data_IF_242643391326
#
_entry.id   IF_242643391326
#
_cell.length_a   1.000
_cell.length_b   1.000
_cell.length_c   1.000
_cell.angle_alpha   90.00
_cell.angle_beta   90.00
_cell.angle_gamma   90.00
#
_symmetry.space_group_name_H-M   'P 1'
#
loop_
_entity.id
_entity.type
_entity.pdbx_description
1 polymer ?
#
# COMPACT_ATOMS: atom_id res chain seq x y z
N UNK A 1 -2.41 -11.49 -26.64
CA UNK A 1 -3.18 -11.87 -25.44
C UNK A 1 -2.49 -11.16 -24.01
N UNK A 2 -1.82 -10.54 -23.86
CA UNK A 2 -1.53 -9.81 -22.69
C UNK A 2 -2.33 -8.43 -22.53
N UNK A 3 -2.76 -7.76 -23.56
CA UNK A 3 -3.41 -6.98 -23.83
C UNK A 3 -3.05 -5.59 -22.71
N UNK A 4 -3.46 -5.10 -22.12
CA UNK A 4 -5.30 -4.70 -22.36
C UNK A 4 -6.07 -4.61 -23.24
N UNK A 5 -7.36 -4.46 -23.32
CA UNK A 5 -7.90 -4.28 -24.83
C UNK A 5 -7.36 -2.82 -25.42
N UNK A 6 -7.28 -1.86 -24.81
CA UNK A 6 -7.49 -0.55 -25.08
C UNK A 6 -5.64 -0.45 -25.67
N UNK A 7 -4.65 -1.03 -24.26
CA UNK A 7 -3.28 -0.61 -24.90
C UNK A 7 -2.86 -1.60 -26.28
N UNK A 8 -3.49 -2.64 -26.65
CA UNK A 8 -3.41 -3.19 -28.15
C UNK A 8 -4.07 -2.16 -28.97
N UNK A 9 -5.02 -1.67 -29.13
CA UNK A 9 -5.44 -0.84 -29.57
C UNK A 9 -4.78 0.61 -29.83
N UNK A 10 -3.87 1.25 -28.82
CA UNK A 10 -2.90 1.97 -29.04
C UNK A 10 -1.91 1.57 -29.55
N UNK A 11 -1.25 0.63 -29.34
CA UNK A 11 0.07 -0.16 -29.92
C UNK A 11 -0.59 -0.58 -31.47
N UNK A 12 -1.98 -0.71 -32.00
CA UNK A 12 -2.11 -1.04 -33.21
C UNK A 12 -2.21 0.57 -34.05
N UNK A 13 -2.36 1.43 -33.44
CA UNK A 13 -2.48 2.85 -34.26
C UNK A 13 -0.64 3.23 -34.62
N UNK A 14 -0.13 2.99 -33.21
CA UNK A 14 1.13 2.96 -33.17
C UNK A 14 1.97 2.34 -34.73
N UNK A 15 1.33 1.40 -34.84
CA UNK A 15 2.05 0.30 -36.21
C UNK A 15 1.42 1.16 -37.52
N UNK A 16 0.26 1.34 -36.99
CA UNK A 16 -0.91 1.94 -38.95
C UNK A 16 0.39 3.20 -38.80
N UNK A 17 0.61 4.07 -37.86
CA UNK A 17 1.20 5.45 -38.22
C UNK A 17 2.77 5.19 -38.80
N UNK A 18 3.37 4.18 -38.77
CA UNK A 18 4.45 3.45 -39.30
C UNK A 18 3.93 2.62 -40.86
N UNK A 19 2.96 2.76 -41.78
CA UNK A 19 2.91 1.77 -42.18
C UNK A 19 2.96 0.05 -42.19
N UNK A 20 2.72 -0.23 -40.77
CA UNK A 20 2.34 -1.59 -40.53
C UNK A 20 1.34 -2.12 -39.60
N UNK A 21 1.24 -3.44 -39.97
CA UNK A 21 -0.09 -3.71 -39.06
C UNK A 21 0.06 -5.15 -38.13
N UNK A 22 -0.10 -4.80 -36.90
CA UNK A 22 -0.20 -6.11 -35.65
C UNK A 22 -0.89 -7.17 -35.23
N UNK A 23 -0.70 -8.24 -35.70
CA UNK A 23 -1.45 -9.39 -35.07
C UNK A 23 -1.18 -9.94 -33.79
N UNK A 24 -1.43 -10.79 -33.74
CA UNK A 24 -1.04 -11.74 -32.99
C UNK A 24 0.01 -13.16 -33.63
N UNK A 25 0.04 -12.93 -34.66
CA UNK A 25 1.28 -13.98 -35.22
C UNK A 25 2.51 -12.62 -35.84
N UNK A 26 2.43 -11.55 -35.36
CA UNK A 26 3.82 -10.58 -35.64
C UNK A 26 2.69 -8.95 -36.48
N UNK A 27 4.12 -8.81 -37.04
CA UNK A 27 4.17 -7.28 -37.94
C UNK A 27 3.79 -7.18 -39.27
N UNK A 28 2.92 -7.18 -39.51
CA UNK A 28 2.94 -7.05 -41.23
C UNK A 28 3.44 -5.75 -41.77
N UNK A 29 4.64 -6.33 -42.98
CA UNK A 29 5.52 -5.18 -43.69
C UNK A 29 5.86 -4.95 -44.79
N UNK A 30 4.98 -4.45 -45.86
CA UNK A 30 5.13 -4.49 -47.58
C UNK A 30 4.64 -5.95 -48.04
N UNK A 31 3.33 -6.54 -46.81
CA UNK A 31 3.05 -7.68 -47.59
C UNK A 31 3.48 -9.05 -47.05
N UNK A 32 4.41 -8.78 -46.21
CA UNK A 32 5.16 -9.76 -45.20
C UNK A 32 5.01 -9.61 -43.68
N UNK A 33 4.71 -11.31 -43.33
CA UNK A 33 4.52 -11.22 -42.05
C UNK A 33 5.81 -11.45 -41.57
N UNK A 34 6.32 -10.80 -40.32
CA UNK A 34 7.50 -11.13 -39.68
C UNK A 34 7.57 -11.28 -37.97
N UNK A 35 7.86 -12.37 -37.85
CA UNK A 35 7.38 -13.03 -36.33
C UNK A 35 8.24 -12.42 -35.16
N UNK A 36 8.46 -12.54 -34.34
CA UNK A 36 9.08 -12.31 -33.37
C UNK A 36 9.49 -13.24 -32.24
N UNK A 37 10.57 -13.03 -31.66
CA UNK A 37 10.60 -14.38 -30.86
C UNK A 37 10.57 -13.61 -28.89
N UNK A 38 10.10 -12.62 -29.48
CA UNK A 38 9.95 -12.04 -27.94
C UNK A 38 9.11 -10.23 -28.03
N UNK A 39 8.78 -9.62 -26.89
CA UNK A 39 7.99 -8.99 -26.71
C UNK A 39 8.85 -7.84 -27.05
N UNK A 40 10.06 -7.55 -26.16
CA UNK A 40 11.10 -6.81 -26.47
C UNK A 40 11.41 -6.12 -28.21
N UNK A 41 11.52 -7.63 -29.04
CA UNK A 41 12.03 -7.28 -30.15
C UNK A 41 10.40 -6.46 -31.28
N UNK A 42 9.50 -7.01 -30.34
CA UNK A 42 7.94 -6.46 -30.69
C UNK A 42 7.91 -4.82 -30.55
N UNK A 43 8.12 -4.74 -29.81
CA UNK A 43 7.82 -3.27 -28.95
C UNK A 43 9.11 -2.28 -29.98
N UNK A 44 10.72 -2.98 -29.29
CA UNK A 44 11.67 -2.20 -30.65
C UNK A 44 11.18 -2.01 -31.96
N UNK A 45 11.05 -2.83 -32.79
CA UNK A 45 10.29 -2.71 -34.45
C UNK A 45 9.30 -1.63 -33.97
N UNK A 46 8.26 -1.49 -33.34
CA UNK A 46 7.60 0.14 -33.40
C UNK A 46 8.40 1.03 -32.77
N UNK A 47 9.27 1.54 -32.14
CA UNK A 47 9.80 1.72 -31.98
C UNK A 47 9.80 2.74 -30.55
N UNK A 48 9.21 1.50 -29.53
CA UNK A 48 8.86 1.30 -28.49
C UNK A 48 9.79 1.03 -27.45
N UNK A 49 10.21 1.16 -26.34
CA UNK A 49 10.84 0.83 -25.09
C UNK A 49 9.81 -0.83 -24.94
N UNK A 50 10.11 -1.57 -24.16
CA UNK A 50 9.55 -2.71 -23.89
C UNK A 50 8.51 -2.18 -22.67
N UNK A 51 7.31 -2.42 -22.66
CA UNK A 51 6.14 -1.34 -21.69
C UNK A 51 5.78 -3.39 -20.52
N UNK A 52 6.45 -3.00 -19.33
CA UNK A 52 5.91 -3.55 -18.29
C UNK A 52 4.35 -4.42 -18.83
N UNK A 53 4.10 -5.27 -18.42
CA UNK A 53 2.64 -5.50 -18.19
C UNK A 53 1.68 -5.06 -17.83
N UNK A 54 2.22 -4.57 -16.29
CA UNK A 54 1.33 -3.77 -15.40
C UNK A 54 0.69 -2.56 -15.66
N UNK A 55 1.73 -1.90 -16.63
CA UNK A 55 1.62 -0.67 -17.33
C UNK A 55 0.58 -0.74 -18.63
N UNK A 56 0.48 -1.66 -19.08
CA UNK A 56 -0.55 -1.87 -19.81
C UNK A 56 -2.03 -2.07 -19.98
N UNK A 57 -2.26 -0.22 -19.66
CA UNK A 57 -3.82 0.00 -19.00
C UNK A 57 -4.50 0.46 -20.00
N UNK A 58 -4.11 0.90 -21.07
CA UNK A 58 -4.46 1.75 -22.37
C UNK A 58 -4.99 3.19 -21.63
N UNK A 59 -4.21 3.28 -20.86
CA UNK A 59 -3.87 4.86 -20.33
C UNK A 59 -3.04 5.59 -21.34
N UNK A 60 -2.00 6.65 -20.86
CA UNK A 60 -1.03 7.01 -21.41
C UNK A 60 0.65 6.32 -21.09
N UNK A 61 0.27 5.19 -21.31
CA UNK A 61 1.62 4.62 -21.59
C UNK A 61 2.42 4.46 -22.51
N UNK A 62 1.81 4.52 -23.88
CA UNK A 62 2.56 4.54 -25.40
C UNK A 62 3.19 5.90 -25.46
N UNK A 63 2.49 7.12 -24.67
CA UNK A 63 3.08 8.11 -24.92
C UNK A 63 4.21 8.44 -24.21
N UNK A 64 4.38 7.44 -22.62
CA UNK A 64 5.34 7.84 -21.93
C UNK A 64 6.30 7.13 -22.47
N UNK A 65 6.36 6.03 -23.26
CA UNK A 65 7.15 5.32 -23.81
C UNK A 65 7.93 5.88 -25.10
N UNK A 66 7.13 6.67 -26.15
CA UNK A 66 7.27 7.47 -26.61
C UNK A 66 8.57 8.26 -26.25
N UNK A 67 8.14 8.96 -25.45
CA UNK A 67 8.97 10.27 -24.43
C UNK A 67 10.19 9.28 -23.37
N UNK A 68 10.09 8.17 -23.51
CA UNK A 68 11.37 7.33 -22.68
C UNK A 68 11.02 7.68 -21.42
N UNK A 69 9.74 7.82 -20.98
CA UNK A 69 9.46 8.52 -19.39
C UNK A 69 8.28 7.41 -18.72
N UNK A 70 8.92 5.89 -18.87
CA UNK A 70 8.13 4.57 -18.17
C UNK A 70 8.69 5.07 -16.64
N UNK A 71 7.79 4.33 -15.59
CA UNK A 71 8.61 4.68 -14.57
C UNK A 71 9.22 3.20 -13.82
N UNK A 72 10.45 3.12 -13.49
CA UNK A 72 11.20 2.00 -12.86
C UNK A 72 10.36 1.31 -11.47
N UNK A 73 9.34 0.48 -12.43
CA UNK A 73 8.48 -0.27 -11.05
C UNK A 73 9.28 -0.71 -9.72
N UNK A 74 8.65 -0.48 -8.47
CA UNK A 74 8.68 -1.52 -7.71
C UNK A 74 8.86 -2.67 -7.78
N UNK A 75 9.82 -3.17 -7.14
CA UNK A 75 9.30 -4.82 -7.05
C UNK A 75 10.13 -5.60 -5.46
N UNK A 76 9.52 -6.86 -5.85
CA UNK A 76 9.66 -7.53 -4.34
C UNK A 76 10.98 -6.90 -3.07
N UNK A 77 12.12 -6.95 -4.17
CA UNK A 77 13.57 -6.57 -3.49
C UNK A 77 13.27 -5.65 -3.15
N UNK A 78 13.01 -4.69 -3.34
CA UNK A 78 13.02 -3.13 -2.91
C UNK A 78 12.34 -2.97 -1.50
N UNK A 79 11.47 -3.92 -0.99
CA UNK A 79 10.76 -3.82 0.41
C UNK A 79 11.41 -4.14 2.14
N UNK A 80 11.82 -3.63 2.41
CA UNK A 80 12.73 -3.92 3.64
C UNK A 80 11.75 -3.56 4.69
N UNK A 81 10.48 -4.19 4.42
CA UNK A 81 10.00 -3.88 6.10
C UNK A 81 8.20 -3.80 5.74
N UNK A 82 7.47 -4.49 6.89
CA UNK A 82 5.67 -3.86 6.70
C UNK A 82 5.54 -3.87 8.16
N UNK A 83 4.27 -2.84 7.97
CA UNK A 83 4.69 -1.58 8.73
C UNK A 83 3.02 -1.64 9.08
N UNK A 84 1.95 -3.12 8.74
CA UNK A 84 0.84 -3.45 9.27
C UNK A 84 0.73 -5.26 9.44
N UNK A 85 0.83 -5.86 10.61
CA UNK A 85 0.80 -7.15 10.99
C UNK A 85 0.50 -7.05 12.45
N UNK A 86 -0.37 -8.19 12.63
CA UNK A 86 -1.02 -8.46 13.16
C UNK A 86 -0.26 -9.40 14.20
N UNK A 87 -0.82 -9.68 16.33
CA UNK A 87 -0.23 -10.84 16.88
C UNK A 87 -1.38 -11.07 17.87
N UNK A 88 -0.98 -12.22 18.43
CA UNK A 88 -2.45 -13.02 19.22
C UNK A 88 -2.50 -12.07 20.85
N UNK A 89 -2.17 -11.05 20.03
CA UNK A 89 -2.65 -9.88 21.38
C UNK A 89 -3.44 -9.33 21.04
N UNK A 90 -3.76 -9.43 19.73
CA UNK A 90 -5.75 -8.91 19.08
C UNK A 90 -6.13 -9.99 18.43
N UNK A 91 -6.18 -10.22 17.38
CA UNK A 91 -6.74 -10.98 16.28
C UNK A 91 -5.72 -12.06 15.73
N UNK A 92 -4.51 -11.69 15.49
CA UNK A 92 -3.43 -12.52 14.84
C UNK A 92 -3.09 -13.86 15.52
N UNK A 93 -2.30 -14.60 15.24
CA UNK A 93 -2.97 -16.53 15.73
C UNK A 93 -0.89 -16.78 15.73
N UNK A 94 0.28 -15.72 15.93
CA UNK A 94 1.60 -15.58 15.76
C UNK A 94 1.85 -15.03 16.97
N UNK A 95 2.74 -14.89 17.82
CA UNK A 95 3.61 -14.47 18.66
C UNK A 95 4.35 -13.24 18.22
N UNK A 96 4.30 -12.32 18.98
CA UNK A 96 5.54 -11.16 18.06
C UNK A 96 6.62 -11.52 17.60
N UNK A 97 6.91 -12.67 18.91
CA UNK A 97 8.37 -13.19 18.53
C UNK A 97 8.58 -14.17 17.35
N UNK A 98 7.21 -15.30 17.15
CA UNK A 98 6.99 -15.74 15.89
C UNK A 98 7.13 -14.69 14.36
N UNK A 99 6.31 -13.51 14.36
CA UNK A 99 6.22 -12.83 13.38
C UNK A 99 7.83 -11.83 13.04
N UNK A 100 8.35 -11.76 14.06
CA UNK A 100 9.78 -11.29 13.63
C UNK A 100 11.05 -12.09 13.30
N UNK A 101 10.35 -13.30 13.62
CA UNK A 101 11.43 -14.38 12.76
C UNK A 101 11.12 -14.75 11.66
N UNK A 102 9.86 -14.90 11.35
CA UNK A 102 9.36 -14.58 9.45
C UNK A 102 9.93 -13.22 8.87
N UNK A 103 9.73 -11.75 9.49
CA UNK A 103 10.30 -11.27 8.78
C UNK A 103 12.20 -10.99 8.66
N UNK A 104 12.57 -11.67 9.50
CA UNK A 104 13.97 -11.95 9.54
C UNK A 104 14.41 -12.71 8.16
N UNK A 105 13.68 -13.98 8.40
CA UNK A 105 13.81 -14.97 7.00
C UNK A 105 12.94 -14.13 5.40
N UNK A 106 12.24 -13.20 5.75
CA UNK A 106 12.14 -12.48 4.46
C UNK A 106 12.58 -11.22 3.87
N UNK A 107 14.23 -11.10 4.80
CA UNK A 107 15.22 -10.49 4.67
C UNK A 107 14.88 -8.93 5.31
N UNK A 108 13.83 -8.80 5.89
CA UNK A 108 13.44 -7.25 6.48
C UNK A 108 14.17 -6.76 7.35
N UNK A 109 14.59 -5.36 7.22
CA UNK A 109 15.56 -4.49 8.05
C UNK A 109 14.18 -4.09 9.26
N UNK A 110 12.97 -3.93 9.26
CA UNK A 110 12.02 -3.73 10.20
C UNK A 110 10.96 -4.29 10.28
N UNK A 111 9.93 -4.14 11.09
CA UNK A 111 8.37 -4.76 11.11
C UNK A 111 7.53 -3.71 12.15
N UNK A 112 6.38 -3.64 11.71
CA UNK A 112 5.55 -3.08 12.43
C UNK A 112 4.74 -3.95 13.20
N UNK A 113 4.86 -3.40 14.95
CA UNK A 113 3.32 -4.31 15.26
C UNK A 113 2.17 -3.51 15.44
N UNK A 114 1.19 -3.61 14.76
CA UNK A 114 0.08 -2.52 14.98
C UNK A 114 -1.19 -3.86 15.20
N UNK A 115 -1.13 -4.25 15.83
CA UNK A 115 -2.49 -5.05 16.83
C UNK A 115 -3.59 -3.94 17.14
N UNK A 116 -5.26 -4.73 16.81
CA UNK A 116 -5.95 -3.77 16.98
C UNK A 116 -5.93 -3.11 18.49
N UNK A 117 -5.76 -1.78 18.40
CA UNK A 117 -6.19 -1.10 20.13
C UNK A 117 -7.21 -1.79 20.95
N UNK A 118 -6.55 -1.40 22.12
CA UNK A 118 -7.34 -1.83 23.15
C UNK A 118 -8.71 -0.85 23.61
N UNK A 119 -9.75 -1.38 23.54
CA UNK A 119 -11.11 -0.61 23.85
C UNK A 119 -10.93 0.17 25.20
N UNK A 120 -10.74 1.52 25.09
CA UNK A 120 -10.95 2.65 26.29
C UNK A 120 -11.76 2.61 27.10
N UNK A 121 -13.23 2.26 25.68
CA UNK A 121 -14.35 2.89 26.49
C UNK A 121 -14.78 1.18 27.39
N UNK A 122 -14.38 -0.14 27.07
CA UNK A 122 -14.50 -0.82 27.77
C UNK A 122 -13.52 -1.49 29.21
N UNK A 123 -12.32 -0.76 28.93
CA UNK A 123 -11.33 -1.00 30.24
C UNK A 123 -11.17 -0.04 30.76
N UNK A 124 -11.13 1.00 30.44
CA UNK A 124 -10.77 2.52 31.25
C UNK A 124 -9.30 2.90 30.49
N UNK A 125 -9.34 4.10 30.55
CA UNK A 125 -7.99 4.76 30.66
C UNK A 125 -6.25 4.38 31.52
N UNK A 126 -6.97 4.49 32.27
CA UNK A 126 -5.83 3.86 33.23
C UNK A 126 -5.33 2.41 33.04
N UNK A 127 -6.28 1.01 32.76
CA UNK A 127 -5.90 -0.17 32.60
C UNK A 127 -5.19 -0.34 30.66
N UNK A 128 -5.77 1.12 29.84
CA UNK A 128 -4.97 0.87 28.25
C UNK A 128 -3.91 1.32 28.34
N UNK A 129 -3.77 2.29 29.35
CA UNK A 129 -2.11 2.81 29.55
C UNK A 129 -1.13 1.68 30.33
N UNK A 130 -1.48 0.85 31.26
CA UNK A 130 -0.57 -0.11 31.54
C UNK A 130 -0.35 -1.39 30.24
N UNK A 131 -1.66 -1.51 29.44
CA UNK A 131 -1.65 -2.57 28.28
C UNK A 131 -0.11 -1.77 27.17
N UNK A 132 -0.31 -0.14 27.53
CA UNK A 132 0.79 0.12 26.10
C UNK A 132 2.18 0.04 26.89
N UNK A 133 2.33 0.84 28.09
CA UNK A 133 3.70 0.33 29.20
C UNK A 133 4.22 -0.73 28.98
N UNK A 134 3.50 -1.62 29.02
CA UNK A 134 3.73 -3.05 29.57
C UNK A 134 4.30 -3.74 28.08
N UNK A 135 3.55 -3.43 26.67
CA UNK A 135 3.90 -3.86 25.44
C UNK A 135 4.99 -2.87 25.23
N UNK A 136 5.03 -1.91 25.58
CA UNK A 136 6.35 -1.11 25.16
C UNK A 136 7.54 -1.88 26.02
N UNK A 137 7.26 -2.20 26.81
CA UNK A 137 8.63 -2.68 27.70
C UNK A 137 8.86 -3.96 26.83
N UNK A 138 7.99 -4.94 26.77
CA UNK A 138 8.22 -5.86 25.58
C UNK A 138 8.88 -6.09 24.15
N UNK A 139 8.41 -4.89 23.79
CA UNK A 139 8.84 -4.62 22.67
C UNK A 139 10.60 -3.56 22.45
N UNK A 140 10.74 -3.50 23.65
CA UNK A 140 12.41 -3.00 23.98
C UNK A 140 13.16 -3.93 24.07
N UNK A 141 13.05 -4.52 24.95
CA UNK A 141 13.99 -5.87 25.19
C UNK A 141 13.85 -7.18 24.17
N UNK A 142 12.49 -7.06 23.28
CA UNK A 142 12.85 -7.90 21.66
C UNK A 142 14.11 -7.15 20.75
N UNK A 143 14.00 -5.43 20.92
CA UNK A 143 15.36 -4.56 20.05
C UNK A 143 16.27 -4.91 20.72
N UNK A 144 16.35 -4.96 21.99
CA UNK A 144 17.60 -5.03 22.71
C UNK A 144 17.88 -6.69 22.22
N UNK A 145 17.10 -7.88 21.74
CA UNK A 145 17.58 -9.67 21.64
C UNK A 145 17.51 -9.63 20.42
N UNK A 146 17.49 -8.87 19.18
CA UNK A 146 17.55 -8.94 18.00
C UNK A 146 18.38 -7.61 16.97
N UNK A 147 19.38 -7.96 16.88
CA UNK A 147 20.15 -7.16 15.68
C UNK A 147 19.98 -6.73 14.65
N UNK A 148 19.38 -7.48 13.95
CA UNK A 148 19.50 -7.78 12.62
C UNK A 148 17.91 -7.64 12.15
N UNK A 149 17.06 -7.10 13.16
CA UNK A 149 15.44 -6.23 13.03
C UNK A 149 15.40 -5.22 13.68
N UNK A 150 14.54 -4.18 13.52
CA UNK A 150 13.77 -3.08 14.20
C UNK A 150 12.24 -3.26 14.58
N UNK A 151 11.94 -3.34 15.61
CA UNK A 151 10.56 -3.58 16.15
C UNK A 151 10.04 -2.20 16.38
N UNK A 152 8.77 -1.62 14.81
CA UNK A 152 8.09 -0.77 15.73
C UNK A 152 7.02 -1.31 16.33
N UNK A 153 6.25 -0.57 17.43
CA UNK A 153 5.18 -0.52 18.21
C UNK A 153 4.28 0.42 17.89
N UNK A 154 3.25 -0.11 17.33
CA UNK A 154 2.22 1.14 16.95
C UNK A 154 1.13 0.28 17.17
N UNK A 155 -0.58 0.64 17.02
CA UNK A 155 -1.86 0.16 16.93
C UNK A 155 -2.68 0.51 15.93
N UNK A 156 -3.42 -0.40 14.98
CA UNK A 156 -4.58 -0.04 14.49
C UNK A 156 -5.40 0.46 15.46
N UNK A 157 -6.12 1.78 15.26
CA UNK A 157 -6.80 2.59 15.96
C UNK A 157 -7.98 2.43 14.89
N UNK A 158 -9.24 2.03 15.38
CA UNK A 158 -10.70 2.08 14.50
C UNK A 158 -11.38 3.78 14.86
N UNK A 159 -11.84 3.89 13.03
CA UNK A 159 -12.56 5.21 13.33
C UNK A 159 -14.21 5.01 13.53
N UNK A 160 -14.39 5.65 14.55
CA UNK A 160 -15.99 5.32 15.18
C UNK A 160 -16.99 5.95 14.19
N UNK A 161 -18.07 5.60 14.84
CA UNK A 161 -18.97 5.82 13.43
C UNK A 161 -19.41 7.54 13.67
N UNK A 162 -19.08 8.37 14.88
CA UNK A 162 -19.25 10.08 15.24
C UNK A 162 -17.86 10.38 14.42
N UNK A 163 -16.89 9.80 14.37
CA UNK A 163 -15.84 11.07 13.32
C UNK A 163 -14.58 10.50 14.26
N UNK A 164 -14.93 10.34 15.63
CA UNK A 164 -13.51 10.06 16.77
C UNK A 164 -12.93 8.95 16.21
N UNK A 165 -11.70 8.78 16.58
CA UNK A 165 -10.95 7.82 17.00
C UNK A 165 -11.20 6.70 18.18
N UNK A 166 -10.68 5.61 18.36
CA UNK A 166 -11.11 4.32 19.85
C UNK A 166 -9.88 4.62 20.53
N UNK A 167 -8.63 5.58 20.55
CA UNK A 167 -8.09 5.47 21.19
C UNK A 167 -7.78 7.78 21.23
N UNK A 168 -7.88 7.71 22.60
CA UNK A 168 -6.90 9.54 22.85
C UNK A 168 -5.75 9.55 22.66
N UNK A 169 -5.78 11.04 21.92
CA UNK A 169 -4.01 11.44 21.91
C UNK A 169 -3.06 11.16 22.54
N UNK A 170 -3.11 11.55 24.07
CA UNK A 170 -2.33 11.33 24.94
C UNK A 170 -1.64 9.53 24.88
N UNK A 171 -2.88 8.85 24.46
CA UNK A 171 -2.53 7.06 24.70
C UNK A 171 -1.28 7.41 23.56
N UNK A 172 -1.97 7.66 22.26
CA UNK A 172 -1.50 7.33 20.55
C UNK A 172 0.05 7.92 20.89
N UNK A 173 0.31 8.94 21.47
CA UNK A 173 1.72 9.60 21.85
C UNK A 173 2.87 8.63 22.03
N UNK A 174 2.59 7.60 22.70
CA UNK A 174 3.28 6.69 23.96
C UNK A 174 3.56 5.45 22.41
N UNK A 175 2.75 5.56 21.69
CA UNK A 175 2.78 4.25 20.22
C UNK A 175 3.80 4.98 19.67
N UNK A 176 4.77 4.45 18.95
CA UNK A 176 5.49 4.62 17.33
C UNK A 176 5.21 5.42 16.61
N UNK A 177 4.07 5.10 16.08
CA UNK A 177 2.49 5.20 14.74
C UNK A 177 1.95 4.61 15.32
N UNK A 178 0.36 5.40 14.47
CA UNK A 178 -0.82 4.56 14.65
C UNK A 178 -1.15 4.61 13.26
N UNK A 179 -1.53 3.05 12.72
CA UNK A 179 -2.34 3.61 11.75
C UNK A 179 -4.16 3.33 12.11
N UNK A 180 -5.03 3.93 11.29
CA UNK A 180 -6.37 4.39 11.53
C UNK A 180 -7.22 3.47 10.20
N UNK A 181 -8.19 2.68 10.58
CA UNK A 181 -9.08 2.22 10.04
C UNK A 181 -10.45 2.20 9.90
N UNK A 182 -11.38 2.19 9.36
CA UNK A 182 -12.38 1.66 8.94
C UNK A 182 -13.21 0.63 9.45
N UNK A 183 -13.57 -0.08 10.52
CA UNK A 183 -13.81 -1.28 11.10
C UNK A 183 -15.55 -1.37 11.51
N UNK A 184 -16.47 -0.03 11.54
CA UNK A 184 -17.89 0.15 11.68
C UNK A 184 -18.25 0.68 10.67
N UNK A 185 -19.32 1.31 10.63
CA UNK A 185 -20.58 1.89 10.33
C UNK A 185 -20.55 1.82 8.49
N UNK A 186 -20.13 0.59 8.13
CA UNK A 186 -19.93 1.05 6.38
C UNK A 186 -20.94 0.98 5.44
N UNK A 187 -22.21 1.64 6.23
CA UNK A 187 -23.53 2.34 5.01
C UNK A 187 -23.50 3.37 5.32
N UNK A 188 -22.74 4.11 5.94
CA UNK A 188 -22.94 5.68 6.22
C UNK A 188 -22.78 6.25 4.90
N UNK A 189 -23.53 7.59 4.48
CA UNK A 189 -23.54 8.86 3.97
C UNK A 189 -22.10 9.16 3.44
N UNK A 190 -22.16 9.43 2.17
CA UNK A 190 -20.75 9.96 1.71
C UNK A 190 -20.18 11.02 2.12
N UNK A 191 -21.13 12.01 2.83
CA UNK A 191 -20.41 12.80 3.21
C UNK A 191 -19.68 12.73 4.67
N UNK A 192 -20.66 11.86 5.67
CA UNK A 192 -20.19 11.73 6.74
C UNK A 192 -19.21 10.20 6.82
N UNK A 193 -19.08 9.64 5.64
CA UNK A 193 -17.74 8.89 5.95
C UNK A 193 -16.56 9.61 5.44
N UNK A 194 -16.55 10.56 4.50
CA UNK A 194 -15.34 10.85 3.85
C UNK A 194 -14.81 11.68 5.05
N UNK A 195 -15.52 12.73 6.05
CA UNK A 195 -15.14 13.43 7.45
C UNK A 195 -14.72 12.63 8.16
N UNK A 196 -14.96 11.51 8.26
CA UNK A 196 -14.05 10.23 9.28
C UNK A 196 -13.08 9.99 9.02
N UNK A 197 -12.87 9.92 7.70
CA UNK A 197 -11.49 9.59 7.22
C UNK A 197 -10.86 10.85 7.08
N UNK A 198 -11.20 11.88 6.48
CA UNK A 198 -10.40 13.20 6.90
C UNK A 198 -10.24 13.81 8.44
N UNK A 199 -10.80 13.35 9.13
CA UNK A 199 -10.46 13.61 10.77
C UNK A 199 -9.39 12.54 11.53
N UNK A 200 -9.18 11.38 10.40
CA UNK A 200 -8.27 10.75 10.66
C UNK A 200 -6.46 11.04 10.08
N UNK A 201 -6.97 11.70 9.29
CA UNK A 201 -6.14 11.86 8.08
C UNK A 201 -5.64 13.56 8.87
N UNK A 202 -6.00 14.51 9.20
CA UNK A 202 -5.72 15.61 10.27
C UNK A 202 -5.20 15.32 11.43
N UNK A 203 -5.33 14.20 11.93
CA UNK A 203 -4.99 13.92 13.25
C UNK A 203 -3.54 13.64 13.42
N UNK A 204 -2.65 14.67 13.94
CA UNK A 204 -1.19 14.67 14.30
C UNK A 204 -0.20 13.41 14.53
N UNK A 205 -1.71 12.55 15.50
CA UNK A 205 -0.62 11.43 15.88
C UNK A 205 -1.05 10.24 14.84
N UNK A 206 -1.86 10.37 13.75
CA UNK A 206 -2.06 9.59 12.83
C UNK A 206 -0.96 9.27 11.78
N UNK A 207 -0.19 8.32 11.66
CA UNK A 207 0.72 8.29 10.62
C UNK A 207 0.52 7.55 9.22
N UNK A 208 -0.54 6.65 9.66
CA UNK A 208 -1.06 6.14 7.95
C UNK A 208 -2.75 5.92 8.20
N UNK A 209 -2.96 6.17 6.94
CA UNK A 209 -5.10 5.40 6.82
C UNK A 209 -4.62 3.63 6.19
N UNK A 210 -4.74 2.85 7.30
CA UNK A 210 -5.02 1.70 6.91
C UNK A 210 -6.18 1.50 6.21
N UNK A 211 -5.64 0.27 4.48
CA UNK A 211 -6.99 -0.09 4.08
C UNK A 211 -8.10 1.01 3.64
N UNK A 212 -7.75 2.16 2.68
CA UNK A 212 -8.39 2.86 3.24
C UNK A 212 -10.32 2.94 3.42
N UNK A 213 -10.03 2.21 2.01
CA UNK A 213 -11.67 1.83 1.73
C UNK A 213 -12.65 1.13 2.20
N UNK A 214 -12.00 0.16 2.97
CA UNK A 214 -12.61 -0.78 4.23
C UNK A 214 -13.27 -1.98 3.16
N UNK A 215 -12.70 -1.94 2.05
CA UNK A 215 -13.48 -2.54 0.94
C UNK A 215 -12.96 -4.44 1.86
N UNK A 216 -13.75 -5.15 1.12
CA UNK A 216 -13.41 -7.03 1.09
C UNK A 216 -14.05 -7.29 -0.13
N UNK A 217 -12.84 -7.66 -1.21
CA UNK A 217 -13.87 -8.10 -2.06
C UNK A 217 -14.66 -9.38 -1.86
N UNK A 218 -15.20 -9.43 -2.99
CA UNK A 218 -16.71 -10.29 -3.02
C UNK A 218 -17.36 -10.74 -1.96
N UNK A 219 -17.15 -9.64 -0.55
CA UNK A 219 -17.65 -9.70 0.67
C UNK A 219 -18.77 -8.56 1.20
N UNK A 220 -17.57 -7.47 0.96
CA UNK A 220 -17.95 -5.89 1.21
C UNK A 220 -17.87 -4.71 0.76
N UNK A 221 -18.82 -3.84 -0.23
CA UNK A 221 -18.27 -3.00 -0.95
C UNK A 221 -17.09 -1.88 -0.24
N UNK A 222 -16.38 -1.55 -1.21
CA UNK A 222 -15.77 0.14 -0.52
C UNK A 222 -16.67 1.00 -0.29
N UNK A 223 -16.79 1.78 1.17
CA UNK A 223 -17.47 2.66 1.75
C UNK A 223 -17.07 3.40 0.23
N UNK A 224 -18.25 4.43 0.46
CA UNK A 224 -18.59 5.33 -0.50
C UNK A 224 -17.88 6.72 -0.03
N UNK A 225 -16.89 7.02 -0.25
CA UNK A 225 -15.51 8.00 0.31
C UNK A 225 -15.61 9.23 -1.25
N UNK A 226 -15.38 10.64 -0.69
CA UNK A 226 -15.23 11.43 -1.87
C UNK A 226 -13.63 11.50 -1.90
N UNK A 227 -13.02 10.39 -2.69
CA UNK A 227 -11.91 10.43 -3.02
C UNK A 227 -11.06 11.32 -3.13
N UNK A 228 -11.17 12.44 -4.10
CA UNK A 228 -10.90 13.79 -4.26
C UNK A 228 -10.43 15.01 -2.54
N UNK A 229 -11.56 14.84 -1.97
CA UNK A 229 -10.95 15.09 -0.87
C UNK A 229 -10.35 14.66 0.16
N UNK A 230 -10.07 13.08 0.21
CA UNK A 230 -9.35 12.54 1.09
C UNK A 230 -7.66 11.96 0.47
N UNK A 231 -7.65 12.28 -0.85
CA UNK A 231 -6.33 12.78 -0.95
C UNK A 231 -5.88 13.89 -0.93
N UNK A 232 -6.46 14.78 -1.17
CA UNK A 232 -6.07 16.56 -1.18
C UNK A 232 -5.90 16.52 0.44
N UNK A 233 -6.28 15.76 1.29
CA UNK A 233 -6.10 15.96 2.67
C UNK A 233 -5.06 14.84 3.03
N UNK A 234 -4.65 14.31 2.24
CA UNK A 234 -3.61 13.58 3.03
C UNK A 234 -2.30 13.92 2.14
N UNK A 235 -2.62 14.70 1.19
CA UNK A 235 -1.58 15.21 0.17
C UNK A 235 -1.12 16.29 1.26
N UNK A 236 -1.80 17.56 1.95
CA UNK A 236 -1.72 18.11 2.87
C UNK A 236 -1.17 18.61 4.22
N UNK A 237 -1.09 16.79 4.13
CA UNK A 237 -0.93 16.88 6.06
C UNK A 237 0.59 15.68 5.81
N UNK A 238 0.57 15.14 4.58
CA UNK A 238 1.84 14.25 4.22
C UNK A 238 0.99 12.82 5.01
N UNK A 239 0.13 12.98 5.52
CA UNK A 239 -0.34 11.26 5.96
C UNK A 239 -0.16 10.31 4.71
N UNK A 240 0.29 9.10 5.32
CA UNK A 240 0.47 8.02 4.54
C UNK A 240 -1.09 7.18 4.25
N UNK A 241 -0.99 6.49 2.42
CA UNK A 241 -1.90 5.99 2.68
C UNK A 241 -1.74 4.12 2.11
N UNK A 242 -2.60 3.56 2.76
CA UNK A 242 -2.26 2.12 3.15
C UNK A 242 -2.56 1.31 1.08
N UNK A 243 -1.35 0.39 0.96
CA UNK A 243 -2.17 -0.35 -0.10
C UNK A 243 -1.98 -1.99 0.59
N UNK A 244 -2.40 -2.44 0.89
CA UNK A 244 -2.90 -3.47 1.40
C UNK A 244 -2.82 -4.89 1.02
N UNK A 245 -1.98 -5.49 1.24
CA UNK A 245 -1.51 -6.43 0.10
C UNK A 245 -2.73 -8.03 0.04
N UNK A 246 -3.31 -7.73 1.45
CA UNK A 246 -4.08 -9.03 1.54
C UNK A 246 -5.28 -9.26 0.28
N UNK A 247 -5.03 -10.08 -0.65
CA UNK A 247 -6.02 -10.29 -1.63
C UNK A 247 -7.25 -10.77 -1.42
N UNK A 248 -8.00 -10.70 -0.30
CA UNK A 248 -9.42 -10.23 0.05
C UNK A 248 -9.81 -8.66 -0.10
N UNK A 249 -8.12 -8.33 0.05
CA UNK A 249 -8.53 -6.46 0.20
C UNK A 249 -7.94 -6.01 -0.72
N UNK A 250 -6.88 -6.00 -0.94
CA UNK A 250 -6.13 -5.10 -2.33
C UNK A 250 -6.28 -3.89 -2.13
N UNK A 251 -6.42 -3.19 -1.36
CA UNK A 251 -7.10 -1.37 -1.01
C UNK A 251 -5.44 -0.85 -0.25
N UNK A 252 -5.69 -0.09 -1.01
CA UNK A 252 -6.23 1.25 -1.90
C UNK A 252 -6.14 0.22 -3.35
N UNK A 253 -7.44 0.48 -4.14
CA UNK A 253 -7.41 0.44 -5.73
C UNK A 253 -6.42 1.15 -6.60
N UNK A 254 -6.29 0.36 -7.44
CA UNK A 254 -4.89 0.85 -8.55
C UNK A 254 -4.77 2.01 -9.14
N UNK A 255 -6.21 2.38 -9.40
CA UNK A 255 -6.43 3.48 -10.33
C UNK A 255 -6.64 4.97 -9.09
N UNK A 256 -7.08 4.39 -7.74
CA UNK A 256 -6.57 5.80 -6.74
C UNK A 256 -5.21 5.75 -6.00
N UNK A 257 -4.60 4.35 -6.12
CA UNK A 257 -3.05 5.02 -6.02
C UNK A 257 -2.52 5.36 -7.22
N UNK A 258 -2.80 5.20 -8.63
CA UNK A 258 -2.37 5.84 -9.88
C UNK A 258 -2.49 7.77 -9.22
N UNK A 259 -3.61 8.18 -8.75
CA UNK A 259 -3.89 9.14 -8.49
C UNK A 259 -3.32 10.16 -7.18
N UNK A 260 -2.87 8.81 -5.87
CA UNK A 260 -2.20 9.47 -5.12
C UNK A 260 -0.90 9.55 -5.38
N UNK A 261 -0.55 8.70 -6.22
CA UNK A 261 1.58 9.26 -7.32
C UNK A 261 1.13 10.91 -7.96
N UNK A 262 -0.34 10.78 -8.38
CA UNK A 262 0.17 11.89 -8.94
C UNK A 262 0.22 13.10 -8.15
N UNK A 263 -0.67 13.11 -7.16
CA UNK A 263 -0.33 14.13 -6.39
C UNK A 263 0.85 14.40 -5.33
N UNK A 264 1.92 13.52 -5.01
CA UNK A 264 2.99 13.20 -4.17
C UNK A 264 2.63 12.51 -3.12
N UNK A 265 1.42 11.91 -2.96
CA UNK A 265 1.23 11.86 -1.63
C UNK A 265 2.51 9.80 -1.51
N UNK A 266 2.59 9.46 -0.18
CA UNK A 266 3.50 9.03 0.09
C UNK A 266 2.55 7.61 0.55
N UNK A 267 2.63 6.52 -0.19
CA UNK A 267 2.13 5.12 -0.06
C UNK A 267 3.18 4.37 0.79
N UNK A 268 2.17 3.25 1.60
CA UNK A 268 2.51 2.36 2.42
C UNK A 268 2.07 0.47 1.67
N UNK A 269 2.99 -0.52 1.27
CA UNK A 269 2.43 -1.36 1.06
C UNK A 269 2.72 -2.76 2.31
N UNK A 270 1.70 -2.82 2.66
CA UNK A 270 1.93 -4.14 4.24
C UNK A 270 0.65 -5.33 3.81
N UNK A 271 1.12 -6.30 4.86
CA UNK A 271 -0.11 -7.28 4.38
C UNK A 271 -0.99 -7.59 4.86
N UNK A 272 -1.21 -6.84 6.30
CA UNK A 272 -2.18 -6.95 7.18
C UNK A 272 -2.38 -8.55 7.77
N UNK A 273 -0.75 -8.59 8.12
CA UNK A 273 -0.80 -10.24 7.91
C UNK A 273 -1.26 -10.53 10.09
N UNK A 274 -2.05 -11.41 9.70
CA UNK A 274 -2.78 -11.92 11.14
C UNK A 274 -2.15 -13.43 11.34
N UNK A 275 -0.80 -13.97 10.44
CA UNK A 275 -0.49 -15.35 10.39
C UNK A 275 1.30 -14.83 10.03
N UNK A 276 1.94 -15.59 10.34
CA UNK A 276 3.09 -15.71 9.67
C UNK A 276 3.00 -16.01 7.97
N UNK A 277 2.16 -16.88 7.43
CA UNK A 277 2.18 -17.37 6.22
C UNK A 277 1.71 -15.88 5.18
N UNK A 278 0.55 -14.81 6.20
CA UNK A 278 0.09 -13.98 5.36
C UNK A 278 1.22 -12.67 4.89
N UNK A 279 2.28 -12.76 5.58
CA UNK A 279 3.59 -12.25 5.30
C UNK A 279 4.20 -12.44 3.43
N UNK A 280 3.64 -13.63 3.04
CA UNK A 280 4.30 -13.65 1.99
C UNK A 280 3.33 -13.16 0.89
N UNK A 281 2.72 -12.63 1.30
CA UNK A 281 1.16 -11.90 0.45
C UNK A 281 1.84 -10.45 -0.27
N UNK A 282 3.09 -9.78 0.30
CA UNK A 282 3.89 -8.82 0.01
C UNK A 282 3.49 -8.50 -1.84
N UNK A 283 3.74 -9.47 -2.80
CA UNK A 283 3.61 -9.65 -4.09
C UNK A 283 2.30 -9.57 -4.35
N UNK A 284 1.35 -9.08 -3.88
CA UNK A 284 -0.01 -8.53 -4.10
C UNK A 284 -0.11 -7.13 -4.27
N UNK A 285 0.74 -6.98 -3.30
CA UNK A 285 0.35 -5.27 -3.09
C UNK A 285 1.54 -4.56 -4.02
N UNK A 286 2.58 -4.97 -4.45
CA UNK A 286 3.94 -4.55 -5.69
C UNK A 286 3.15 -4.82 -6.96
N UNK A 287 2.33 -5.69 -6.99
CA UNK A 287 1.16 -5.65 -8.20
C UNK A 287 -0.15 -4.65 -8.01
N UNK A 288 -0.17 -4.49 -7.20
CA UNK A 288 -1.11 -3.32 -7.26
C UNK A 288 -0.36 -2.33 -7.93
N UNK A 289 0.62 -1.74 -6.76
CA UNK A 289 1.68 -0.05 -6.28
C UNK A 289 2.31 -0.10 -8.56
N UNK A 290 2.61 -1.44 -8.80
CA UNK A 290 3.17 -1.34 -10.06
C UNK A 290 2.27 -0.77 -10.78
N UNK A 291 0.67 -1.15 -11.22
CA UNK A 291 -0.59 -0.70 -11.46
C UNK A 291 -0.63 0.69 -11.63
N UNK A 292 -0.21 1.12 -10.43
CA UNK A 292 -0.84 2.66 -10.12
C UNK A 292 1.25 3.06 -10.24
N UNK A 293 1.52 2.91 -11.31
CA UNK A 293 2.77 3.67 -11.49
C UNK A 293 4.04 4.00 -10.36
N UNK A 294 4.07 3.02 -9.21
CA UNK A 294 4.93 3.40 -8.08
C UNK A 294 5.93 3.05 -8.82
N UNK A 295 7.23 4.00 -8.00
CA UNK A 295 8.61 3.60 -7.86
C UNK A 295 8.73 3.69 -6.88
N UNK A 296 9.77 2.97 -5.95
CA UNK A 296 10.46 3.32 -4.79
C UNK A 296 10.28 4.48 -3.95
N UNK A 297 10.36 6.04 -4.60
CA UNK A 297 10.13 7.13 -4.07
C UNK A 297 8.60 6.97 -3.85
N UNK A 298 8.22 6.47 -4.17
CA UNK A 298 6.71 6.40 -3.62
C UNK A 298 6.25 5.71 -2.41
N UNK A 299 6.90 4.96 -2.06
CA UNK A 299 6.71 3.59 -1.19
C UNK A 299 7.58 3.47 -0.09
N UNK A 300 7.28 3.93 1.23
CA UNK A 300 7.94 4.49 2.32
C UNK A 300 8.33 3.03 3.08
N UNK A 301 8.06 1.72 2.59
CA UNK A 301 8.53 0.18 2.89
C UNK A 301 9.78 -0.01 1.58
N UNK A 302 10.45 1.23 1.31
CA UNK A 302 11.75 1.23 0.69
C UNK A 302 12.78 1.85 1.16
N UNK A 303 11.84 2.59 2.55
CA UNK A 303 13.27 3.40 3.20
C UNK A 303 14.39 2.75 4.16
N UNK A 304 15.09 2.63 4.15
CA UNK A 304 16.00 1.48 5.13
C UNK A 304 15.11 2.33 6.55
N UNK A 305 15.95 1.40 7.69
CA UNK A 305 15.01 1.47 9.38
C UNK A 305 15.84 3.04 9.46
N UNK A 306 16.37 3.56 9.71
CA UNK A 306 16.90 4.72 9.94
C UNK A 306 16.72 5.93 8.69
N UNK A 307 15.97 5.62 7.90
CA UNK A 307 15.03 6.80 6.92
C UNK A 307 14.14 6.98 7.25
N UNK A 308 13.48 5.57 7.87
CA UNK A 308 11.65 5.64 7.96
C UNK A 308 11.38 5.95 9.36
N UNK A 309 12.08 5.69 10.40
CA UNK A 309 12.17 5.84 11.81
C UNK A 309 12.17 7.51 11.96
N UNK A 310 12.79 7.96 11.06
CA UNK A 310 12.94 9.72 11.16
C UNK A 310 11.28 10.05 10.89
N UNK A 311 10.84 9.07 9.38
CA UNK A 311 9.61 10.01 9.04
C UNK A 311 8.35 9.47 9.70
N UNK A 312 8.60 8.70 10.38
CA UNK A 312 7.30 7.94 11.72
C UNK A 312 7.31 9.06 13.19
N UNK A 313 9.14 9.27 13.20
CA UNK A 313 8.78 10.57 14.31
C UNK A 313 8.18 12.28 14.19
N UNK A 314 8.40 12.34 13.06
CA UNK A 314 8.39 13.64 12.44
C UNK A 314 6.71 13.87 12.24
N UNK A 315 6.29 12.75 11.98
CA UNK A 315 4.39 12.60 12.14
C UNK A 315 3.59 12.21 13.68
N UNK A 316 4.75 13.28 14.46
CA UNK A 316 4.14 12.84 15.97
C UNK A 316 4.38 15.08 16.81
#
# INVERSE_FOLDING_TARGET
>A
FTGNKQHNVLLRTVALEKGLSISEYGIKENGQLIKYSTEEELYKRLGLPYIPPYLRQGRNEIDKAKANKLPKLITLNDIKGDLHTHTTYSDGTNSIEEMIQKAISLNYEYIGITDHGPSVHSRGRFEVLGIIDKRRDEISKLNEKYDNIKIFYGYEINLLADGEMSMPDDLMKKLDYVIAGLHTAFNQDKETATRRVINAIENPNVFMIAHPSGRIINQRKAVELDWEQVLDAAASTNTVLEINAHPNRLDLAEDLVLEAVSKNIKLAINTDAHSTADMDLMQYGIDVASRGWCTNANILNTLPYEEISKIIKVNK
#
